data_IF_114465979226
#
_entry.id   IF_114465979226
#
_cell.length_a   1.000
_cell.length_b   1.000
_cell.length_c   1.000
_cell.angle_alpha   90.00
_cell.angle_beta   90.00
_cell.angle_gamma   90.00
#
_symmetry.space_group_name_H-M   'P 1'
#
loop_
_entity.id
_entity.type
_entity.pdbx_description
1 polymer ?
#
# COMPACT_ATOMS: atom_id res chain seq x y z
N UNK A 1 17.22 9.57 -2.12
CA UNK A 1 16.37 10.64 -1.66
C UNK A 1 16.51 10.79 -0.35
N UNK A 2 17.24 11.23 0.71
CA UNK A 2 17.02 11.27 2.33
C UNK A 2 15.70 11.53 2.57
N UNK A 3 14.60 11.08 3.06
CA UNK A 3 13.45 11.52 3.89
C UNK A 3 14.30 12.15 5.61
N UNK A 4 13.98 13.65 5.44
CA UNK A 4 14.19 14.36 6.59
C UNK A 4 13.36 14.30 7.53
N UNK A 5 13.28 13.74 8.27
CA UNK A 5 12.35 13.78 9.58
C UNK A 5 11.22 15.51 10.13
N UNK A 6 12.26 16.46 9.56
CA UNK A 6 11.70 17.59 9.96
C UNK A 6 11.14 18.67 8.80
N UNK A 7 11.34 17.98 7.61
CA UNK A 7 10.46 18.47 6.38
C UNK A 7 8.96 17.59 6.56
N UNK A 8 9.09 16.33 6.59
CA UNK A 8 7.93 15.91 6.57
C UNK A 8 6.66 15.91 7.62
N UNK A 9 7.05 16.57 8.40
CA UNK A 9 6.56 16.87 9.49
C UNK A 9 5.22 17.68 9.20
N UNK A 10 5.45 18.70 8.51
CA UNK A 10 4.12 19.84 8.37
C UNK A 10 3.57 19.32 7.41
N UNK A 11 3.68 18.63 6.47
CA UNK A 11 3.29 17.42 5.38
C UNK A 11 2.31 16.22 5.88
N UNK A 12 2.47 15.94 6.92
CA UNK A 12 1.89 14.61 7.56
C UNK A 12 0.48 15.22 8.00
N UNK A 13 0.70 16.42 8.43
CA UNK A 13 -0.62 16.42 9.60
C UNK A 13 -1.65 17.04 7.98
N UNK A 14 -1.55 17.75 6.58
CA UNK A 14 -2.20 17.68 5.49
C UNK A 14 -2.88 16.19 5.15
N UNK A 15 -2.39 15.14 5.10
CA UNK A 15 -2.51 13.96 5.16
C UNK A 15 -3.72 12.91 6.27
N UNK A 16 -3.10 13.50 7.28
CA UNK A 16 -3.87 13.15 8.72
C UNK A 16 -5.44 12.65 8.33
N UNK A 17 -6.08 13.55 7.73
CA UNK A 17 -7.47 13.37 7.10
C UNK A 17 -7.70 11.94 6.51
N UNK A 18 -6.86 11.16 5.67
CA UNK A 18 -7.15 9.99 5.54
C UNK A 18 -7.00 8.65 6.46
N UNK A 19 -6.43 9.00 7.88
CA UNK A 19 -5.93 8.16 8.99
C UNK A 19 -7.63 7.43 9.40
N UNK A 20 -8.77 8.31 9.46
CA UNK A 20 -10.19 7.63 10.16
C UNK A 20 -10.34 7.00 9.59
N UNK A 21 -10.46 7.10 7.75
CA UNK A 21 -11.08 6.06 6.90
C UNK A 21 -10.18 5.07 6.65
N UNK A 22 -8.63 4.67 6.80
CA UNK A 22 -7.51 3.53 6.86
C UNK A 22 -8.14 2.98 8.24
N UNK A 23 -8.12 3.79 9.67
CA UNK A 23 -8.63 3.12 10.68
C UNK A 23 -9.82 2.26 10.38
N UNK A 24 -10.73 2.69 10.11
CA UNK A 24 -11.84 2.31 9.91
C UNK A 24 -11.92 0.99 9.30
N UNK A 25 -11.13 0.94 8.07
CA UNK A 25 -10.62 -0.30 7.05
C UNK A 25 -9.69 -1.24 7.74
N UNK A 26 -9.08 -0.91 8.57
CA UNK A 26 -8.26 -2.21 9.04
C UNK A 26 -9.02 -2.77 10.17
N UNK A 27 -10.41 -1.69 11.48
CA UNK A 27 -10.88 -2.23 12.15
C UNK A 27 -11.64 -3.56 11.76
N UNK A 28 -11.95 -3.54 10.14
CA UNK A 28 -13.03 -4.40 9.60
C UNK A 28 -12.22 -5.48 9.41
N UNK A 29 -10.81 -5.62 9.08
CA UNK A 29 -10.29 -6.53 8.72
C UNK A 29 -10.89 -8.36 8.84
N UNK A 30 -10.72 -8.02 10.26
CA UNK A 30 -10.88 -9.72 11.32
C UNK A 30 -12.34 -10.18 11.18
N UNK A 31 -12.98 -8.75 11.14
CA UNK A 31 -14.67 -8.60 11.63
C UNK A 31 -15.61 -9.20 10.50
N UNK A 32 -15.04 -8.92 9.32
CA UNK A 32 -16.41 -9.17 8.20
C UNK A 32 -15.32 -10.37 6.73
N UNK A 33 -16.32 -11.13 6.38
CA UNK A 33 -15.91 -11.38 5.05
C UNK A 33 -15.77 -10.16 3.69
N UNK A 34 -14.87 -9.70 3.65
CA UNK A 34 -14.71 -8.95 2.44
C UNK A 34 -15.18 -9.02 1.01
N UNK A 35 -15.53 -10.67 0.59
CA UNK A 35 -16.53 -11.14 -0.89
C UNK A 35 -17.94 -10.49 -0.35
N UNK A 36 -18.68 -10.67 1.13
CA UNK A 36 -19.90 -10.44 1.50
C UNK A 36 -20.19 -9.21 1.67
N UNK A 37 -18.95 -8.27 2.97
CA UNK A 37 -19.73 -6.81 3.06
C UNK A 37 -19.31 -5.77 2.13
N UNK A 38 -20.97 -5.48 1.74
CA UNK A 38 -20.87 -3.93 1.04
C UNK A 38 -19.84 -2.67 1.87
N UNK A 39 -20.26 -2.84 2.84
CA UNK A 39 -19.99 -1.49 3.64
C UNK A 39 -18.50 -1.99 3.82
N UNK A 40 -17.30 -2.75 3.80
CA UNK A 40 -15.81 -2.93 3.91
C UNK A 40 -15.90 -2.34 2.18
N UNK A 41 -16.38 -2.98 1.14
CA UNK A 41 -16.71 -3.08 -0.33
C UNK A 41 -16.07 -1.33 -0.66
N UNK A 42 -17.23 -0.45 -0.12
CA UNK A 42 -17.50 0.77 0.16
C UNK A 42 -16.22 1.75 0.51
N UNK A 43 -15.94 1.22 1.42
CA UNK A 43 -15.04 2.48 2.16
C UNK A 43 -13.42 1.47 1.49
N UNK A 44 -13.24 0.46 1.25
CA UNK A 44 -12.19 0.06 0.84
C UNK A 44 -11.97 0.91 -0.51
N UNK A 45 -12.60 0.80 -1.48
CA UNK A 45 -12.74 1.01 -2.72
C UNK A 45 -12.66 2.69 -2.68
N UNK A 46 -13.31 3.23 -2.16
CA UNK A 46 -13.49 4.95 -1.95
C UNK A 46 -11.84 5.15 -1.15
N UNK A 47 -11.44 4.64 -0.40
CA UNK A 47 -10.06 5.01 0.35
C UNK A 47 -8.77 4.50 -1.16
N UNK A 48 -8.86 3.71 -1.41
CA UNK A 48 -7.95 3.36 -2.40
C UNK A 48 -7.85 3.92 -3.95
N UNK A 49 -9.00 4.22 -3.97
CA UNK A 49 -9.58 4.88 -5.55
C UNK A 49 -9.73 3.44 -6.39
N UNK A 50 -10.48 2.71 -5.83
CA UNK A 50 -10.24 1.74 -6.89
C UNK A 50 -11.72 2.10 -7.47
N UNK A 51 -11.54 2.17 -8.85
CA UNK A 51 -12.38 2.76 -9.46
C UNK A 51 -12.18 2.10 -11.09
N UNK A 52 -13.79 2.66 -11.80
CA UNK A 52 -13.43 1.82 -13.81
C UNK A 52 -13.65 0.46 -13.52
N UNK A 53 -13.66 -0.39 -12.56
CA UNK A 53 -13.40 -1.90 -13.05
C UNK A 53 -15.10 -2.48 -13.46
N UNK A 54 -14.94 -3.59 -13.87
CA UNK A 54 -15.71 -4.31 -14.33
C UNK A 54 -16.68 -5.18 -12.62
N UNK A 55 -18.08 -5.35 -12.56
CA UNK A 55 -18.28 -5.97 -11.67
C UNK A 55 -17.36 -7.44 -11.06
N UNK A 56 -17.36 -8.11 -12.15
CA UNK A 56 -16.53 -9.28 -12.25
C UNK A 56 -15.26 -9.18 -11.88
N UNK A 57 -14.23 -8.42 -11.37
CA UNK A 57 -12.94 -7.85 -11.35
C UNK A 57 -13.36 -7.07 -9.90
N UNK A 58 -14.16 -6.89 -9.47
CA UNK A 58 -14.70 -6.28 -7.86
C UNK A 58 -15.14 -7.70 -6.99
N UNK A 59 -15.09 -8.76 -7.87
CA UNK A 59 -15.74 -9.87 -7.20
C UNK A 59 -14.40 -10.89 -6.55
N UNK A 60 -14.13 -10.67 -7.63
CA UNK A 60 -12.33 -11.51 -7.66
C UNK A 60 -11.46 -10.55 -6.78
N UNK A 61 -11.79 -9.57 -7.20
CA UNK A 61 -10.57 -8.91 -5.53
C UNK A 61 -10.89 -9.16 -4.95
N UNK A 62 -11.84 -8.78 -4.33
CA UNK A 62 -12.39 -8.75 -3.17
C UNK A 62 -12.12 -10.44 -2.26
N UNK A 63 -12.59 -11.08 -3.06
CA UNK A 63 -12.59 -12.59 -2.67
C UNK A 63 -10.97 -13.16 -2.65
N UNK A 64 -9.41 -12.55 -3.40
CA UNK A 64 -8.77 -12.71 -3.35
C UNK A 64 -7.81 -12.25 -2.06
N UNK A 65 -8.69 -10.83 -1.49
CA UNK A 65 -8.38 -10.00 -0.63
C UNK A 65 -8.77 -11.15 0.69
N UNK A 66 -10.13 -11.81 0.71
CA UNK A 66 -10.68 -12.25 1.81
C UNK A 66 -10.07 -13.91 1.80
N UNK A 67 -9.53 -14.29 0.75
CA UNK A 67 -8.70 -15.86 0.61
C UNK A 67 -7.10 -15.67 1.16
N UNK A 68 -6.70 -14.28 1.03
CA UNK A 68 -5.10 -13.88 1.91
C UNK A 68 -5.26 -13.78 3.21
N UNK A 69 -6.18 -14.38 3.85
CA UNK A 69 -6.05 -14.32 5.20
C UNK A 69 -6.09 -15.62 5.73
N UNK A 70 -6.21 -16.33 5.35
CA UNK A 70 -5.90 -17.71 5.29
C UNK A 70 -4.87 -18.73 4.75
N UNK A 71 -4.43 -18.29 2.90
CA UNK A 71 -3.87 -18.69 2.15
C UNK A 71 -3.02 -17.29 1.72
N UNK A 72 -2.18 -17.35 2.43
CA UNK A 72 -1.26 -15.66 1.83
C UNK A 72 -0.31 -16.32 0.93
N UNK A 73 -1.32 -15.45 -0.23
CA UNK A 73 -0.03 -15.50 -1.80
C UNK A 73 0.85 -14.14 -2.26
N UNK A 74 2.04 -14.15 -2.48
CA UNK A 74 2.76 -13.83 -2.61
C UNK A 74 1.94 -12.26 -3.58
N UNK A 75 3.30 -11.37 -3.77
CA UNK A 75 2.71 -10.36 -4.48
C UNK A 75 3.09 -11.03 -6.12
N UNK A 76 3.66 -11.62 -6.32
CA UNK A 76 3.96 -12.23 -7.78
C UNK A 76 2.50 -13.07 -8.31
N UNK A 77 2.08 -13.93 -7.56
CA UNK A 77 1.15 -14.29 -7.42
C UNK A 77 -0.50 -13.92 -7.71
N UNK A 78 -0.38 -13.04 -6.78
CA UNK A 78 -1.51 -12.06 -6.89
C UNK A 78 -1.58 -11.21 -8.32
N UNK A 79 -0.25 -10.34 -9.02
CA UNK A 79 0.34 -10.17 -9.80
C UNK A 79 -0.65 -10.85 -10.99
N UNK A 80 -0.75 -12.30 -11.41
CA UNK A 80 -0.77 -12.92 -12.15
C UNK A 80 -2.25 -13.37 -11.83
N UNK A 81 -2.65 -13.79 -10.92
CA UNK A 81 -3.94 -13.70 -10.81
C UNK A 81 -5.07 -12.29 -11.15
N UNK A 82 -4.70 -11.40 -11.16
CA UNK A 82 -5.06 -10.09 -11.50
C UNK A 82 -5.28 -9.74 -13.09
N UNK A 83 -4.03 -10.08 -13.31
CA UNK A 83 -3.84 -10.00 -14.85
C UNK A 83 -4.66 -10.70 -15.99
N UNK A 84 -5.30 -11.72 -15.24
CA UNK A 84 -6.15 -12.44 -16.18
C UNK A 84 -7.10 -11.65 -16.37
N UNK A 85 -7.89 -10.60 -16.42
CA UNK A 85 -8.27 -9.55 -16.15
C UNK A 85 -7.65 -8.43 -17.47
N UNK A 86 -6.58 -8.65 -17.87
CA UNK A 86 -5.90 -7.94 -18.82
C UNK A 86 -4.77 -7.09 -18.32
N UNK A 87 -4.60 -6.54 -16.95
CA UNK A 87 -4.08 -5.45 -16.72
C UNK A 87 -2.77 -5.68 -15.39
N UNK A 88 -1.71 -5.66 -16.23
CA UNK A 88 -0.77 -5.63 -14.57
C UNK A 88 -0.93 -4.65 -13.13
N UNK A 89 -1.77 -5.36 -12.50
CA UNK A 89 -2.20 -4.42 -11.51
C UNK A 89 -1.29 -4.00 -9.70
N UNK A 90 -0.12 -3.29 -10.46
CA UNK A 90 0.73 -3.42 -9.23
C UNK A 90 0.23 -3.05 -7.85
N UNK A 91 0.10 -1.66 -8.36
CA UNK A 91 -0.79 -0.97 -6.95
C UNK A 91 -1.83 -1.45 -6.02
N UNK A 92 -3.16 -2.17 -7.23
CA UNK A 92 -3.80 -2.90 -6.45
C UNK A 92 -3.53 -4.44 -5.70
N UNK A 93 -2.83 -5.07 -6.13
CA UNK A 93 -1.79 -6.08 -5.63
C UNK A 93 -0.88 -5.97 -3.97
N UNK A 94 -0.37 -4.78 -4.29
CA UNK A 94 0.39 -4.34 -3.02
C UNK A 94 -0.88 -3.54 -1.74
N UNK A 95 -1.89 -2.76 -2.47
CA UNK A 95 -2.57 -2.22 -1.58
C UNK A 95 -3.83 -3.72 -0.80
N UNK A 96 -3.88 -4.60 -1.49
CA UNK A 96 -4.45 -6.38 -0.67
C UNK A 96 -3.44 -6.49 0.15
N UNK A 97 -2.36 -6.98 -0.08
CA UNK A 97 -1.42 -7.33 0.85
C UNK A 97 -1.00 -6.35 2.37
N UNK A 98 -0.96 -5.13 2.07
CA UNK A 98 -1.11 -4.06 3.23
C UNK A 98 -2.56 -4.05 3.77
N UNK A 99 -3.57 -4.20 3.01
CA UNK A 99 -4.93 -4.80 3.99
C UNK A 99 -4.57 -5.39 4.88
N UNK A 100 -4.39 -7.39 4.54
CA UNK A 100 -4.45 -8.00 5.12
C UNK A 100 -3.42 -8.05 6.47
N UNK A 101 -2.14 -7.65 5.42
CA UNK A 101 -1.06 -7.60 6.50
C UNK A 101 -0.06 -5.90 6.59
N UNK A 102 -0.51 -5.63 7.68
CA UNK A 102 -0.32 -4.10 7.76
C UNK A 102 0.99 -3.88 7.76
N UNK A 103 2.35 -4.61 7.42
CA UNK A 103 3.25 -4.42 7.64
C UNK A 103 3.99 -4.55 6.82
N UNK A 104 3.13 -4.64 5.78
CA UNK A 104 3.51 -4.55 3.77
C UNK A 104 3.24 -3.14 3.17
N UNK A 105 4.50 -2.43 2.36
CA UNK A 105 4.52 -1.11 2.06
C UNK A 105 3.41 -1.30 0.82
N UNK A 106 2.71 -0.27 0.62
CA UNK A 106 1.90 -0.08 -0.78
C UNK A 106 3.16 0.43 -1.77
N UNK A 107 3.00 0.25 -3.01
CA UNK A 107 3.10 0.29 -4.36
C UNK A 107 1.94 1.49 -4.60
N UNK A 108 2.25 3.03 -4.71
CA UNK A 108 1.85 3.88 -5.03
C UNK A 108 2.78 4.83 -6.01
N UNK A 109 2.50 5.21 -6.77
CA UNK A 109 3.58 6.04 -7.71
C UNK A 109 4.24 7.48 -6.89
N UNK A 110 4.09 7.71 -5.39
CA UNK A 110 4.35 8.56 -4.58
C UNK A 110 5.67 8.13 -3.95
N UNK A 111 5.24 6.84 -3.80
CA UNK A 111 6.02 6.10 -2.67
C UNK A 111 7.31 6.05 -3.85
N UNK A 112 7.07 5.39 -5.32
CA UNK A 112 8.06 5.34 -6.38
C UNK A 112 8.60 6.50 -6.59
N UNK A 113 8.18 7.85 -6.55
CA UNK A 113 8.78 8.68 -6.85
C UNK A 113 9.98 9.12 -5.50
N UNK A 114 9.44 8.80 -4.56
CA UNK A 114 10.56 9.01 -3.89
C UNK A 114 11.32 8.16 -3.68
N UNK A 115 11.35 7.13 -3.73
CA UNK A 115 12.12 6.01 -4.01
C UNK A 115 13.21 6.37 -5.05
N UNK A 116 12.87 6.86 -6.67
CA UNK A 116 13.79 7.12 -7.66
C UNK A 116 13.03 5.37 -8.49
N UNK A 117 12.01 5.42 -8.20
CA UNK A 117 12.03 3.92 -9.23
C UNK A 117 10.63 4.47 -10.09
N UNK A 118 10.46 5.77 -10.07
CA UNK A 118 8.83 5.95 -10.54
C UNK A 118 9.09 5.90 -12.29
N UNK A 119 10.22 6.59 -12.80
CA UNK A 119 10.75 6.30 -14.16
C UNK A 119 11.21 4.96 -14.63
N UNK A 120 12.17 4.31 -13.81
CA UNK A 120 12.09 2.60 -14.13
C UNK A 120 10.50 1.93 -14.62
N UNK A 121 10.16 2.32 -13.66
CA UNK A 121 8.91 1.16 -13.87
C UNK A 121 8.25 1.59 -15.03
N UNK A 122 7.94 3.38 -15.30
CA UNK A 122 7.54 3.54 -16.39
C UNK A 122 7.90 3.60 -17.93
N UNK A 123 9.13 3.27 -17.99
CA UNK A 123 9.99 2.64 -19.17
C UNK A 123 9.95 1.10 -19.17
N UNK A 124 9.28 0.54 -18.81
CA UNK A 124 8.42 -1.20 -19.03
C UNK A 124 7.03 -0.69 -20.26
N UNK A 125 6.28 0.04 -19.89
CA UNK A 125 4.93 0.43 -20.81
C UNK A 125 5.66 -0.08 -21.98
N UNK A 126 4.36 -1.17 -22.53
CA UNK A 126 4.72 -1.72 -24.04
C UNK A 126 5.81 -2.92 -24.30
N UNK A 127 6.22 -3.06 -23.05
CA UNK A 127 7.04 -4.55 -22.80
C UNK A 127 6.03 -5.77 -22.93
N UNK A 128 6.95 -6.77 -22.87
CA UNK A 128 6.20 -8.11 -22.85
C UNK A 128 5.15 -8.16 -21.26
N UNK A 129 4.61 -8.98 -20.86
CA UNK A 129 3.88 -9.10 -19.81
C UNK A 129 4.52 -10.00 -18.66
N UNK A 130 5.10 -11.02 -19.03
CA UNK A 130 6.62 -11.56 -18.27
C UNK A 130 7.20 -10.78 -17.70
N UNK A 131 7.74 -9.50 -18.57
CA UNK A 131 9.00 -8.93 -18.52
C UNK A 131 8.52 -7.85 -17.16
N UNK A 132 7.41 -7.53 -17.59
CA UNK A 132 6.92 -6.69 -16.83
C UNK A 132 6.59 -6.83 -15.26
N UNK A 133 6.00 -8.44 -15.48
CA UNK A 133 5.80 -8.96 -13.85
C UNK A 133 7.03 -8.80 -13.06
N UNK A 134 8.02 -9.72 -13.99
CA UNK A 134 9.33 -9.58 -13.41
C UNK A 134 9.76 -8.68 -12.81
N UNK A 135 9.82 -7.53 -13.49
CA UNK A 135 10.20 -6.45 -13.38
C UNK A 135 9.87 -5.64 -12.10
N UNK A 136 8.37 -5.67 -11.97
CA UNK A 136 7.49 -5.59 -10.91
C UNK A 136 7.43 -6.28 -9.72
N UNK A 137 8.12 -7.96 -9.60
CA UNK A 137 8.34 -7.91 -8.32
C UNK A 137 9.60 -7.73 -8.05
N UNK A 138 10.62 -7.67 -8.80
CA UNK A 138 12.08 -7.32 -8.21
C UNK A 138 12.32 -5.51 -7.53
N UNK A 139 10.76 -4.72 -7.94
CA UNK A 139 10.33 -3.55 -7.74
C UNK A 139 9.67 -2.96 -6.58
N UNK A 140 9.33 -4.36 -6.51
CA UNK A 140 8.57 -4.26 -4.75
C UNK A 140 9.38 -5.07 -3.60
N UNK A 141 10.21 -6.05 -4.56
CA UNK A 141 11.22 -6.61 -3.25
C UNK A 141 11.86 -5.57 -2.70
N UNK A 142 12.66 -4.57 -4.03
CA UNK A 142 13.30 -3.54 -3.58
C UNK A 142 12.46 -2.15 -2.59
N UNK A 143 11.78 -2.24 -2.60
CA UNK A 143 10.81 -1.31 -1.64
C UNK A 143 10.42 -2.09 -0.24
N UNK A 144 10.06 -3.32 0.13
CA UNK A 144 9.90 -4.06 1.60
C UNK A 144 11.26 -3.36 1.82
N UNK A 145 12.19 -3.75 1.02
CA UNK A 145 14.10 -3.84 1.44
C UNK A 145 14.46 -2.67 2.46
N UNK A 146 14.11 -1.45 0.70
CA UNK A 146 14.03 0.03 1.70
C UNK A 146 13.66 0.25 2.87
N UNK A 147 11.78 -0.39 3.10
CA UNK A 147 11.22 -0.02 4.46
C UNK A 147 11.91 -0.36 5.95
N UNK A 148 12.41 -1.44 5.24
CA UNK A 148 12.87 -2.47 6.32
C UNK A 148 14.36 -1.74 6.56
N UNK A 149 15.07 -1.85 5.78
CA UNK A 149 16.05 -0.54 6.45
C UNK A 149 16.48 0.65 6.85
N UNK A 150 15.09 1.27 6.22
CA UNK A 150 14.35 2.37 6.89
C UNK A 150 13.97 2.74 8.19
N UNK A 151 13.08 1.56 8.90
CA UNK A 151 12.63 1.33 10.11
C UNK A 151 13.67 1.23 10.75
N UNK A 152 14.90 0.53 10.78
CA UNK A 152 16.10 0.12 11.40
C UNK A 152 17.05 1.41 11.57
N UNK A 153 16.76 2.89 10.64
CA UNK A 153 17.86 3.30 10.70
C UNK A 153 17.35 4.21 11.92
N UNK A 154 18.17 5.59 12.29
CA UNK A 154 18.34 6.64 13.15
C UNK A 154 16.99 7.28 12.55
N UNK A 155 17.37 7.45 11.47
CA UNK A 155 16.10 8.68 10.94
C UNK A 155 15.00 7.84 10.50
N UNK A 156 14.68 6.86 10.46
CA UNK A 156 13.26 6.05 10.20
C UNK A 156 12.92 6.27 11.84
N UNK A 157 13.63 5.99 12.74
CA UNK A 157 12.72 5.93 13.91
C UNK A 157 12.70 7.20 14.77
N UNK A 158 13.18 7.73 14.20
CA UNK A 158 12.87 9.39 14.53
C UNK A 158 11.33 9.53 13.56
N UNK A 159 11.35 9.34 12.46
CA UNK A 159 10.03 10.08 11.87
C UNK A 159 8.86 8.85 12.63
N UNK A 160 8.99 7.95 13.08
CA UNK A 160 7.69 6.99 13.46
C UNK A 160 7.04 7.64 14.84
N UNK A 161 8.67 8.05 15.75
CA UNK A 161 8.59 8.87 17.06
C UNK A 161 7.43 10.36 17.09
N UNK A 162 8.15 11.21 15.77
CA UNK A 162 7.63 11.91 15.39
C UNK A 162 6.17 11.96 15.02
N UNK A 163 6.03 10.99 13.87
CA UNK A 163 4.44 10.83 13.94
C UNK A 163 3.50 10.51 15.29
N UNK A 164 4.10 10.12 15.65
CA UNK A 164 3.81 9.58 17.55
C UNK A 164 3.40 10.20 18.53
N UNK A 165 4.27 11.17 18.39
CA UNK A 165 4.00 12.66 19.35
C UNK A 165 2.76 13.61 18.29
N UNK A 166 2.65 14.30 17.14
CA UNK A 166 2.16 14.58 16.39
C UNK A 166 0.55 14.41 16.33
N UNK A 167 0.28 12.85 16.10
CA UNK A 167 -0.82 12.23 15.72
C UNK A 167 -1.53 11.49 16.83
N UNK A 168 -0.84 11.46 18.78
CA UNK A 168 -0.80 10.89 19.50
C UNK A 168 -2.37 9.82 19.56
N UNK A 169 -3.49 9.62 19.02
CA UNK A 169 -4.45 9.25 19.00
C UNK A 169 -4.44 8.27 18.12
N UNK A 170 -3.19 7.67 17.23
CA UNK A 170 -2.84 7.14 16.43
C UNK A 170 -1.66 5.94 17.17
N UNK A 171 -0.88 6.61 17.54
CA UNK A 171 0.15 6.03 18.62
C UNK A 171 0.11 5.00 19.04
N UNK A 172 0.86 3.89 18.19
CA UNK A 172 0.12 2.40 18.81
C UNK A 172 -0.58 1.50 18.03
N UNK A 173 -1.36 2.29 17.01
CA UNK A 173 -2.56 1.87 16.46
C UNK A 173 -2.51 1.55 14.62
N UNK A 174 -1.32 2.38 14.45
CA UNK A 174 -0.78 2.30 13.12
C UNK A 174 0.47 2.06 12.96
N UNK A 175 0.03 1.02 11.69
CA UNK A 175 2.04 0.15 11.80
C UNK A 175 3.19 1.20 11.45
N UNK A 176 4.74 1.27 12.00
CA UNK A 176 5.57 1.44 11.39
C UNK A 176 5.54 2.41 9.86
N UNK A 177 5.16 0.80 8.82
CA UNK A 177 5.34 0.91 7.95
C UNK A 177 4.24 1.81 7.43
N UNK A 178 2.96 1.82 7.73
CA UNK A 178 1.97 2.85 7.31
C UNK A 178 1.80 3.90 7.72
N UNK A 179 2.72 4.39 8.82
CA UNK A 179 2.94 5.92 9.17
C UNK A 179 4.44 6.27 8.41
N UNK A 180 5.59 5.64 7.86
CA UNK A 180 6.24 5.95 6.49
C UNK A 180 5.05 6.19 5.56
N UNK A 181 4.25 4.76 4.83
CA UNK A 181 3.43 5.44 3.54
C UNK A 181 2.61 6.66 3.70
N UNK A 182 2.40 7.37 5.22
CA UNK A 182 1.92 8.32 5.03
C UNK A 182 2.52 9.93 5.23
N UNK A 183 4.28 9.42 5.40
CA UNK A 183 4.56 10.43 4.71
C UNK A 183 5.17 10.26 3.22
N UNK A 184 4.96 9.56 3.19
CA UNK A 184 5.88 9.37 1.62
C UNK A 184 4.78 9.49 0.41
N UNK A 185 3.82 9.59 0.99
CA UNK A 185 2.52 10.02 -0.19
C UNK A 185 1.82 11.28 0.39
N UNK A 186 2.40 12.12 1.41
CA UNK A 186 2.19 13.53 1.88
C UNK A 186 3.01 14.59 0.93
N UNK A 187 4.08 14.08 0.44
CA UNK A 187 4.89 14.44 -0.36
C UNK A 187 3.91 14.92 -1.79
N UNK A 188 2.44 15.10 -2.40
CA UNK A 188 2.05 15.75 -3.38
C UNK A 188 1.91 16.85 -3.59
#
# INVERSE_FOLDING_TARGET
MIINPNTIIGECLETAWGLPQYMDIISKVNKNDFKASADFRTSFNAYYRVRQRKSEWYDAYHELMENQKHYPLSFEQLLRKLMTFGNIETSFSSKLLATVDVDRPIWDQYVLKSLGRYKEWNSFNGKDKEERISKAVKIYADIEKWYADFLNSKDGKECVKKFDTILPDYAGKVSDVKKIDFMLVSKR
#
